data_IF_597958516719
#
_entry.id   IF_597958516719
#
_cell.length_a   1.000
_cell.length_b   1.000
_cell.length_c   1.000
_cell.angle_alpha   90.00
_cell.angle_beta   90.00
_cell.angle_gamma   90.00
#
_symmetry.space_group_name_H-M   'P 1'
#
loop_
_entity.id
_entity.type
_entity.pdbx_description
1 polymer ?
#
# COMPACT_ATOMS: atom_id res chain seq x y z
N UNK A 1 -11.53 -78.41 7.31
CA UNK A 1 -10.32 -77.07 7.22
C UNK A 1 -10.17 -76.44 5.94
N UNK A 2 -10.27 -75.84 5.07
CA UNK A 2 -11.16 -74.31 5.51
C UNK A 2 -11.72 -74.15 4.33
N UNK A 3 -13.05 -72.81 4.14
CA UNK A 3 -13.57 -72.91 3.23
C UNK A 3 -13.42 -71.87 2.60
N UNK A 4 -13.89 -71.87 1.12
CA UNK A 4 -13.73 -71.22 0.32
C UNK A 4 -14.59 -70.22 -0.07
N UNK A 5 -14.28 -69.00 0.24
CA UNK A 5 -15.26 -68.00 0.64
C UNK A 5 -15.75 -66.84 -0.86
N UNK A 6 -17.08 -67.27 -1.67
CA UNK A 6 -17.22 -66.63 -2.98
C UNK A 6 -18.00 -65.06 -2.80
N UNK A 7 -17.02 -64.18 -3.12
CA UNK A 7 -17.59 -62.49 -3.22
C UNK A 7 -18.53 -62.44 -4.29
N UNK A 8 -19.94 -61.85 -4.21
CA UNK A 8 -20.44 -61.32 -5.02
C UNK A 8 -20.52 -60.18 -5.22
N UNK A 9 -20.03 -59.72 -6.81
CA UNK A 9 -20.70 -58.18 -7.29
C UNK A 9 -21.78 -57.51 -7.28
N UNK A 10 -22.03 -56.51 -6.40
CA UNK A 10 -22.92 -55.72 -6.19
C UNK A 10 -22.84 -54.81 -7.49
N UNK A 11 -23.39 -54.76 -8.40
CA UNK A 11 -23.55 -53.44 -9.38
C UNK A 11 -24.93 -52.47 -8.90
N UNK A 12 -23.83 -51.28 -8.34
CA UNK A 12 -24.22 -49.88 -8.00
C UNK A 12 -24.01 -49.16 -9.04
N UNK A 13 -25.52 -48.45 -9.71
CA UNK A 13 -25.35 -48.09 -10.68
C UNK A 13 -25.43 -46.37 -9.79
N UNK A 14 -23.92 -45.35 -9.80
CA UNK A 14 -24.47 -44.41 -9.50
C UNK A 14 -24.40 -43.17 -10.24
N UNK A 15 -25.85 -42.69 -9.82
CA UNK A 15 -26.24 -41.38 -10.47
C UNK A 15 -25.37 -40.37 -10.62
N UNK A 16 -24.59 -39.57 -11.70
CA UNK A 16 -23.76 -38.43 -11.16
C UNK A 16 -24.89 -37.02 -10.80
N UNK A 17 -24.54 -36.96 -9.61
CA UNK A 17 -25.21 -35.80 -9.17
C UNK A 17 -24.17 -34.69 -10.04
N UNK A 18 -24.94 -33.85 -11.30
CA UNK A 18 -24.46 -32.66 -11.60
C UNK A 18 -23.92 -31.61 -10.64
N UNK A 19 -22.44 -31.30 -9.99
CA UNK A 19 -22.27 -30.28 -9.07
C UNK A 19 -22.78 -29.25 -9.89
N UNK A 20 -23.30 -28.61 -9.39
CA UNK A 20 -24.02 -27.17 -9.98
C UNK A 20 -22.37 -26.10 -10.27
N UNK A 21 -21.91 -25.73 -11.49
CA UNK A 21 -20.52 -25.16 -11.92
C UNK A 21 -20.58 -23.69 -11.64
N UNK A 22 -21.74 -22.90 -10.73
CA UNK A 22 -21.74 -21.77 -10.85
C UNK A 22 -21.19 -20.95 -9.57
N UNK A 23 -21.15 -21.52 -8.13
CA UNK A 23 -20.87 -21.19 -6.75
C UNK A 23 -19.57 -21.49 -5.95
N UNK A 24 -18.93 -20.99 -6.56
CA UNK A 24 -17.38 -21.23 -6.44
C UNK A 24 -17.34 -19.71 -5.66
N UNK A 25 -17.38 -19.57 -4.75
CA UNK A 25 -17.11 -18.32 -3.90
C UNK A 25 -16.09 -17.56 -4.35
N UNK A 26 -15.81 -16.14 -4.92
CA UNK A 26 -13.93 -15.59 -5.23
C UNK A 26 -13.62 -16.05 -3.23
N UNK A 27 -12.32 -16.69 -3.75
CA UNK A 27 -11.83 -16.61 -2.46
C UNK A 27 -11.27 -15.52 -2.14
N UNK A 28 -10.93 -15.06 -0.91
CA UNK A 28 -10.56 -13.59 -0.03
C UNK A 28 -8.84 -13.78 -0.33
N UNK A 29 -8.18 -13.00 -1.22
CA UNK A 29 -6.47 -13.20 -1.38
C UNK A 29 -5.68 -13.09 -0.37
N UNK A 30 -5.27 -14.53 -0.39
CA UNK A 30 -4.22 -14.60 1.17
C UNK A 30 -2.54 -14.29 0.71
N UNK A 31 -2.35 -13.25 1.07
CA UNK A 31 -0.89 -12.56 0.86
C UNK A 31 0.22 -13.38 2.59
N UNK A 32 -0.29 -14.34 2.92
CA UNK A 32 0.78 -14.95 4.01
C UNK A 32 0.43 -14.45 5.50
N UNK A 33 1.41 -13.53 6.13
CA UNK A 33 1.32 -13.18 7.06
C UNK A 33 0.87 -11.54 7.14
N UNK A 34 0.55 -10.91 5.77
CA UNK A 34 0.31 -9.65 5.54
C UNK A 34 -1.15 -9.37 5.87
N UNK A 35 -1.78 -7.96 6.42
CA UNK A 35 -2.86 -7.54 6.66
C UNK A 35 -3.11 -6.58 6.09
N UNK A 36 -4.36 -6.98 5.10
CA UNK A 36 -4.47 -6.18 4.04
C UNK A 36 -6.20 -5.04 4.51
N UNK A 37 -5.87 -3.88 4.01
CA UNK A 37 -6.90 -3.16 4.49
C UNK A 37 -7.07 -2.30 3.13
N UNK A 38 -8.49 -1.71 3.06
CA UNK A 38 -8.19 -0.14 2.32
C UNK A 38 -8.35 1.21 3.16
N UNK A 39 -7.27 2.00 2.35
CA UNK A 39 -7.20 2.97 3.49
C UNK A 39 -7.91 3.70 4.19
N UNK A 40 -8.95 3.85 4.20
CA UNK A 40 -9.98 4.54 5.60
C UNK A 40 -10.10 2.83 6.67
N UNK A 41 -9.99 2.31 6.44
CA UNK A 41 -10.01 0.69 7.35
C UNK A 41 -8.62 1.54 8.07
N UNK A 42 -7.28 1.36 7.51
CA UNK A 42 -5.94 1.79 8.49
C UNK A 42 -6.40 3.03 9.47
N UNK A 43 -7.15 4.19 8.80
CA UNK A 43 -7.19 5.50 9.70
C UNK A 43 -8.24 4.72 10.96
N UNK A 44 -9.68 4.07 10.71
CA UNK A 44 -10.26 3.88 11.89
C UNK A 44 -9.41 2.92 12.58
N UNK A 45 -8.24 2.03 12.75
CA UNK A 45 -7.91 0.74 13.08
C UNK A 45 -6.74 1.28 14.08
N UNK A 46 -5.86 1.74 13.05
CA UNK A 46 -4.53 2.50 13.29
C UNK A 46 -3.96 4.12 13.87
N UNK A 47 -5.05 4.62 13.29
CA UNK A 47 -4.80 6.24 13.48
C UNK A 47 -6.00 6.84 14.54
N UNK A 48 -6.87 5.89 14.52
CA UNK A 48 -8.07 6.56 15.32
C UNK A 48 -7.93 5.30 16.74
N UNK A 49 -7.58 6.82 18.25
CA UNK A 49 -8.21 6.47 19.50
C UNK A 49 -9.38 5.84 19.55
N UNK A 50 -10.08 5.12 19.25
CA UNK A 50 -11.63 5.51 19.42
C UNK A 50 -12.33 6.12 19.84
N UNK A 51 -13.12 7.17 19.64
CA UNK A 51 -14.68 7.02 20.29
C UNK A 51 -14.44 8.57 20.93
N UNK A 52 -13.06 9.54 21.73
CA UNK A 52 -12.65 10.33 22.25
C UNK A 52 -11.63 11.34 21.91
N UNK A 53 -11.32 11.13 20.07
CA UNK A 53 -10.61 11.87 19.26
C UNK A 53 -9.81 13.48 19.77
N UNK A 54 -8.77 13.61 20.84
CA UNK A 54 -8.16 14.51 21.35
C UNK A 54 -6.35 13.87 21.30
N UNK A 55 -6.48 12.71 21.43
CA UNK A 55 -4.74 12.28 22.23
C UNK A 55 -4.13 11.21 20.82
N UNK A 56 -3.26 11.81 20.55
CA UNK A 56 -2.47 10.54 19.62
C UNK A 56 -1.45 10.33 20.87
N UNK A 57 -0.83 9.34 20.90
CA UNK A 57 0.10 8.25 21.65
C UNK A 57 1.28 9.02 21.68
N UNK A 58 2.17 8.86 22.78
CA UNK A 58 3.14 9.69 22.97
C UNK A 58 4.40 8.84 21.97
N UNK A 59 5.78 9.86 21.38
CA UNK A 59 6.36 9.27 20.23
C UNK A 59 5.80 8.60 19.23
N UNK A 60 4.31 8.63 18.87
CA UNK A 60 3.92 9.01 17.37
C UNK A 60 4.45 9.92 16.26
N UNK A 61 5.39 9.03 15.94
CA UNK A 61 5.88 10.23 14.29
C UNK A 61 4.64 10.70 13.72
N UNK A 62 4.24 11.81 13.66
CA UNK A 62 3.42 12.58 12.53
C UNK A 62 3.81 13.31 11.32
N UNK A 63 3.50 14.01 10.31
CA UNK A 63 3.44 14.93 9.42
C UNK A 63 2.42 16.17 9.69
N UNK A 64 2.93 17.15 10.22
CA UNK A 64 2.67 18.72 10.43
C UNK A 64 2.29 19.31 8.97
N UNK A 65 0.80 19.23 8.71
CA UNK A 65 0.27 20.09 8.14
C UNK A 65 0.23 21.55 8.18
N UNK A 66 0.06 22.66 6.84
CA UNK A 66 0.14 23.80 6.74
C UNK A 66 -1.42 24.15 6.72
N UNK A 67 -1.50 24.54 8.07
CA UNK A 67 -2.89 25.26 8.21
C UNK A 67 -2.66 26.43 7.16
N UNK A 68 -3.31 26.60 5.97
CA UNK A 68 -4.02 27.85 4.77
C UNK A 68 -4.37 28.95 5.90
N UNK A 69 -3.81 29.60 6.46
CA UNK A 69 -4.03 30.91 6.87
C UNK A 69 -5.41 31.53 6.19
N UNK A 70 -6.18 31.74 7.08
CA UNK A 70 -7.09 32.70 6.13
C UNK A 70 -6.96 33.39 5.39
N UNK A 71 -6.96 32.93 3.91
CA UNK A 71 -6.65 34.00 2.84
C UNK A 71 -8.10 34.55 2.54
N UNK A 72 -8.20 35.62 3.27
CA UNK A 72 -9.49 36.50 2.85
C UNK A 72 -9.81 36.87 1.63
N UNK A 73 -9.63 35.95 0.60
CA UNK A 73 -9.91 36.45 -1.02
C UNK A 73 -11.23 35.64 -1.15
N UNK A 74 -11.63 36.73 -1.70
CA UNK A 74 -13.06 36.66 -2.31
C UNK A 74 -13.36 35.47 -3.51
N UNK A 75 -14.51 34.79 -3.07
CA UNK A 75 -15.42 34.85 -4.22
C UNK A 75 -14.62 33.66 -5.41
N UNK A 76 -14.45 32.50 -5.23
CA UNK A 76 -14.55 31.41 -6.47
C UNK A 76 -15.23 30.13 -5.48
N UNK A 77 -16.66 30.21 -5.97
CA UNK A 77 -17.82 29.57 -5.15
C UNK A 77 -17.92 27.78 -5.90
N UNK A 78 -16.78 27.48 -6.61
CA UNK A 78 -17.76 26.09 -7.42
C UNK A 78 -15.96 25.14 -7.64
N UNK A 79 -15.47 24.82 -6.32
CA UNK A 79 -14.77 23.06 -6.22
C UNK A 79 -15.10 22.98 -4.69
N UNK A 80 -16.09 22.07 -4.31
CA UNK A 80 -15.96 21.24 -3.36
C UNK A 80 -14.25 20.02 -3.44
N UNK A 81 -13.68 21.01 -3.91
CA UNK A 81 -12.05 20.01 -3.43
C UNK A 81 -11.78 20.20 -2.45
N UNK A 82 -11.94 19.21 -1.28
CA UNK A 82 -11.72 19.71 -0.17
C UNK A 82 -10.22 20.08 -0.31
N UNK A 83 -9.80 21.48 0.49
CA UNK A 83 -8.24 22.01 0.32
C UNK A 83 -7.50 21.20 0.73
N UNK A 84 -6.71 19.96 0.09
CA UNK A 84 -6.00 19.09 0.75
C UNK A 84 -4.64 20.36 1.43
N UNK A 85 -4.32 19.71 2.81
CA UNK A 85 -3.41 20.25 3.51
C UNK A 85 -1.99 20.22 2.73
N UNK A 86 -1.40 21.30 2.93
CA UNK A 86 0.48 20.55 2.66
C UNK A 86 0.84 20.20 3.88
N UNK A 87 1.75 19.26 3.04
CA UNK A 87 2.89 18.72 4.32
C UNK A 87 3.72 19.35 4.75
N UNK A 88 4.33 19.88 6.01
CA UNK A 88 5.09 20.48 6.34
C UNK A 88 6.40 19.78 6.81
N UNK A 89 6.26 19.20 7.82
CA UNK A 89 7.71 18.49 8.33
C UNK A 89 7.03 17.31 9.02
N UNK A 90 8.21 17.11 9.48
CA UNK A 90 7.93 15.74 10.49
C UNK A 90 7.43 15.66 11.86
N UNK A 91 7.04 15.27 13.06
CA UNK A 91 7.33 15.55 14.28
C UNK A 91 7.03 14.69 15.14
N UNK A 92 6.94 14.78 16.22
CA UNK A 92 6.66 13.12 17.49
C UNK A 92 6.29 13.75 18.33
N UNK A 93 5.06 13.19 18.62
CA UNK A 93 3.97 13.39 19.76
C UNK A 93 5.13 13.35 21.21
N UNK A 94 4.94 14.16 21.84
CA UNK A 94 5.72 14.58 22.77
C UNK A 94 4.82 13.82 24.52
N UNK A 95 3.46 13.82 24.13
CA UNK A 95 2.35 13.16 24.57
C UNK A 95 1.73 14.16 25.65
N UNK A 96 0.59 13.78 26.29
CA UNK A 96 -0.27 14.97 27.46
C UNK A 96 0.30 15.31 28.30
N UNK A 97 0.70 16.52 29.17
CA UNK A 97 0.89 16.93 30.23
C UNK A 97 -0.21 17.38 30.69
N UNK A 98 -0.17 16.19 31.56
CA UNK A 98 -1.56 16.13 32.92
C UNK A 98 -1.72 17.45 33.83
N UNK A 99 -2.66 18.23 33.26
CA UNK A 99 -3.97 18.79 34.16
C UNK A 99 -4.55 20.38 33.59
N UNK A 100 -3.90 21.21 33.08
CA UNK A 100 -4.22 22.59 32.47
C UNK A 100 -4.50 22.85 31.08
N UNK A 101 -3.58 22.23 30.20
CA UNK A 101 -3.10 22.78 29.05
C UNK A 101 -4.00 21.98 27.90
N UNK A 102 -5.03 21.32 27.93
CA UNK A 102 -5.60 21.03 27.10
C UNK A 102 -6.81 21.83 26.16
N UNK A 103 -7.12 23.00 26.63
CA UNK A 103 -8.27 23.74 26.18
C UNK A 103 -8.44 24.70 25.39
N UNK A 104 -7.74 23.93 23.91
CA UNK A 104 -7.48 24.05 22.82
C UNK A 104 -7.81 22.92 21.74
N UNK A 105 -7.33 21.79 22.50
CA UNK A 105 -7.70 20.30 21.42
C UNK A 105 -5.87 20.24 20.33
N UNK A 106 -5.04 20.94 21.11
CA UNK A 106 -3.96 21.04 20.21
C UNK A 106 -3.22 19.94 21.13
N UNK A 107 -2.09 19.49 20.39
CA UNK A 107 -0.72 18.18 20.66
C UNK A 107 0.17 18.87 20.59
N UNK A 108 0.61 18.97 21.43
CA UNK A 108 2.35 19.14 21.73
C UNK A 108 3.29 18.30 20.87
N UNK A 109 3.89 18.74 20.00
CA UNK A 109 5.06 17.93 18.99
C UNK A 109 6.43 18.60 19.07
N UNK A 110 7.10 17.61 18.69
CA UNK A 110 8.34 17.95 18.88
C UNK A 110 9.35 17.80 17.32
N UNK A 111 9.81 18.77 16.45
CA UNK A 111 10.39 18.71 15.79
C UNK A 111 11.77 17.90 15.98
N UNK A 112 12.42 17.58 14.65
CA UNK A 112 13.83 17.08 14.74
C UNK A 112 14.73 17.62 15.13
N UNK A 113 14.85 19.12 14.91
CA UNK A 113 15.37 19.94 15.63
C UNK A 113 15.30 20.90 16.83
N UNK A 114 14.17 19.75 17.80
CA UNK A 114 14.15 19.19 19.26
C UNK A 114 13.13 20.82 19.62
N UNK A 115 12.71 21.71 18.82
CA UNK A 115 11.71 22.57 18.73
C UNK A 115 10.50 21.81 18.73
N UNK A 116 9.81 22.59 19.88
CA UNK A 116 8.35 22.41 20.74
C UNK A 116 7.37 23.15 20.48
N UNK A 117 6.36 22.71 19.29
CA UNK A 117 4.56 23.32 19.04
C UNK A 117 3.43 22.72 19.79
N UNK A 118 2.60 23.03 19.79
CA UNK A 118 1.58 23.00 19.89
C UNK A 118 0.40 23.32 18.69
N UNK A 119 0.10 21.74 18.04
CA UNK A 119 -0.49 21.85 16.57
C UNK A 119 -2.18 21.34 16.70
N UNK A 120 -3.02 22.01 16.11
CA UNK A 120 -4.11 21.01 16.25
C UNK A 120 -4.41 20.28 15.98
N UNK A 121 -5.33 18.85 16.21
CA UNK A 121 -5.39 17.61 15.65
C UNK A 121 -5.81 17.24 14.73
N UNK A 122 -5.90 18.24 14.04
CA UNK A 122 -6.52 18.31 12.29
C UNK A 122 -5.62 18.60 11.47
N UNK A 123 -4.54 18.85 11.89
CA UNK A 123 -3.30 19.70 11.28
C UNK A 123 -1.95 18.39 11.75
N UNK A 124 -2.52 16.86 12.21
CA UNK A 124 -1.63 16.42 12.50
C UNK A 124 -1.99 15.00 11.51
N UNK A 125 -0.88 14.55 10.61
CA UNK A 125 -1.36 12.88 9.95
C UNK A 125 0.05 12.14 11.01
N UNK A 126 -0.96 11.09 11.71
CA UNK A 126 -0.31 10.03 11.99
C UNK A 126 0.81 8.92 11.02
N UNK A 127 1.75 8.62 11.43
CA UNK A 127 2.63 8.08 10.61
C UNK A 127 2.34 5.92 10.87
N UNK A 128 2.62 5.09 9.77
CA UNK A 128 2.22 3.80 10.39
C UNK A 128 3.45 3.05 10.83
N UNK A 129 3.61 2.78 11.97
CA UNK A 129 4.82 2.15 12.48
C UNK A 129 4.79 0.84 12.41
N UNK A 130 3.32 -0.03 11.81
CA UNK A 130 3.44 -1.62 12.17
C UNK A 130 4.32 -2.23 10.75
N UNK A 131 3.93 -3.10 10.90
CA UNK A 131 4.64 -4.10 9.76
C UNK A 131 3.74 -5.08 9.35
N UNK A 132 4.27 -5.72 8.19
CA UNK A 132 3.19 -6.39 7.03
C UNK A 132 1.91 -5.92 7.10
N UNK A 133 1.91 -5.04 6.59
CA UNK A 133 0.60 -4.47 5.81
C UNK A 133 0.87 -4.30 4.40
N UNK A 134 -0.64 -4.49 3.97
CA UNK A 134 -1.05 -4.00 2.51
C UNK A 134 -1.99 -3.03 2.52
N UNK A 135 -1.71 -1.80 2.15
CA UNK A 135 -2.80 -0.76 1.83
C UNK A 135 -3.14 -0.46 0.73
N UNK A 136 -4.71 -0.39 0.70
CA UNK A 136 -4.76 0.02 -0.85
C UNK A 136 -5.41 0.57 -1.33
N UNK A 137 -5.55 1.73 -2.26
CA UNK A 137 -5.85 3.06 -2.45
C UNK A 137 -6.53 2.93 -4.33
N UNK A 138 -7.60 3.53 -4.27
CA UNK A 138 -8.32 3.96 -5.71
C UNK A 138 -7.88 4.55 -6.32
N UNK A 139 -7.13 5.66 -6.01
CA UNK A 139 -6.75 7.57 -6.37
C UNK A 139 -5.36 7.70 -6.53
N UNK A 140 -4.89 8.04 -7.47
CA UNK A 140 -3.34 7.91 -7.61
C UNK A 140 -3.42 9.13 -6.64
N UNK A 141 -4.01 10.29 -6.14
CA UNK A 141 -3.66 11.60 -5.73
C UNK A 141 -3.35 10.81 -4.12
N UNK A 142 -3.88 9.83 -4.02
CA UNK A 142 -4.45 9.78 -2.51
C UNK A 142 -2.92 8.50 -2.34
N UNK A 143 -2.86 7.87 -2.89
CA UNK A 143 -1.69 7.10 -3.39
C UNK A 143 -0.73 7.45 -2.99
N UNK A 144 -0.22 8.30 -4.00
CA UNK A 144 1.16 9.42 -3.76
C UNK A 144 1.41 10.03 -2.37
N UNK A 145 0.15 10.85 -1.94
CA UNK A 145 0.22 11.49 -0.43
C UNK A 145 0.20 10.59 0.10
N UNK A 146 -0.42 9.09 0.27
CA UNK A 146 -0.19 8.54 1.28
C UNK A 146 0.91 7.12 1.06
N UNK A 147 1.53 7.10 0.21
CA UNK A 147 3.25 6.91 0.31
C UNK A 147 4.29 7.87 0.78
N UNK A 148 4.29 9.14 0.36
CA UNK A 148 4.72 10.09 1.15
C UNK A 148 4.91 10.16 2.54
N UNK A 149 3.54 10.10 3.06
CA UNK A 149 3.34 10.34 4.57
C UNK A 149 3.87 8.73 5.22
N UNK A 150 3.82 7.99 4.69
CA UNK A 150 3.81 6.66 5.43
C UNK A 150 5.20 5.66 5.54
N UNK A 151 6.07 6.33 4.18
CA UNK A 151 7.23 6.10 4.34
C UNK A 151 8.46 6.65 5.06
N UNK A 152 8.63 6.43 6.43
CA UNK A 152 9.92 7.37 7.24
C UNK A 152 11.02 7.37 6.61
N UNK A 153 11.60 8.65 7.35
CA UNK A 153 13.02 9.25 6.58
C UNK A 153 14.20 7.70 6.85
N UNK A 154 13.38 6.87 7.29
CA UNK A 154 15.00 5.86 7.55
C UNK A 154 15.01 4.78 6.37
N UNK A 155 13.81 4.36 6.00
CA UNK A 155 13.31 3.68 5.25
C UNK A 155 13.98 3.13 3.57
N UNK A 156 13.96 2.24 3.36
CA UNK A 156 13.89 1.90 2.09
C UNK A 156 12.61 2.47 1.53
N UNK A 157 12.96 2.62 -0.19
CA UNK A 157 11.67 2.99 -0.62
C UNK A 157 11.53 2.19 -2.13
N UNK A 158 10.39 1.52 -2.96
CA UNK A 158 10.33 1.42 -4.05
C UNK A 158 9.21 1.24 -4.52
N UNK A 159 8.87 2.26 -6.06
CA UNK A 159 7.86 2.22 -6.71
C UNK A 159 8.14 1.32 -8.00
N UNK A 160 6.66 0.44 -8.26
CA UNK A 160 6.97 -0.29 -9.44
C UNK A 160 5.56 0.21 -9.67
N UNK A 161 6.06 0.62 -11.55
CA UNK A 161 4.86 1.07 -12.46
C UNK A 161 5.34 3.22 -11.62
N UNK A 162 6.35 2.98 -11.35
CA UNK A 162 6.71 4.32 -11.42
C UNK A 162 6.35 5.65 -12.55
N UNK A 163 6.10 5.42 -14.05
CA UNK A 163 6.19 6.40 -14.41
C UNK A 163 7.38 7.30 -14.87
N UNK A 164 7.13 8.82 -15.21
CA UNK A 164 8.12 9.52 -15.00
C UNK A 164 8.58 9.89 -13.45
N UNK A 165 8.51 9.35 -12.85
CA UNK A 165 9.24 9.65 -11.43
C UNK A 165 9.03 10.26 -10.62
N UNK A 166 7.20 10.91 -10.53
CA UNK A 166 7.28 11.72 -9.66
C UNK A 166 7.23 11.30 -8.14
N UNK A 167 6.50 10.58 -7.93
CA UNK A 167 6.46 9.96 -6.76
C UNK A 167 7.90 9.37 -5.58
N UNK A 168 8.55 8.78 -6.70
CA UNK A 168 10.01 8.70 -6.29
C UNK A 168 10.65 9.65 -6.15
N UNK A 169 10.96 10.91 -6.11
CA UNK A 169 11.10 12.08 -6.21
C UNK A 169 11.11 12.76 -5.25
N UNK A 170 9.63 12.75 -5.02
CA UNK A 170 8.67 13.01 -3.70
C UNK A 170 9.66 12.27 -2.41
N UNK A 171 9.63 11.22 -2.36
CA UNK A 171 10.37 10.27 -1.24
C UNK A 171 12.19 10.46 -0.64
N UNK A 172 12.37 10.67 -2.13
CA UNK A 172 14.13 10.93 -1.95
C UNK A 172 14.26 12.09 -0.96
N UNK A 173 13.70 13.16 -1.83
CA UNK A 173 13.57 14.76 -0.89
C UNK A 173 13.29 14.57 0.85
N UNK A 174 12.91 13.44 1.30
CA UNK A 174 12.39 13.89 2.38
C UNK A 174 12.91 12.45 3.08
N UNK A 175 13.27 11.53 2.76
CA UNK A 175 14.71 10.73 2.82
C UNK A 175 15.84 11.07 3.82
N UNK A 176 16.29 10.20 4.21
CA UNK A 176 17.58 10.44 5.44
C UNK A 176 18.20 9.53 4.32
N UNK A 177 18.04 8.49 3.49
CA UNK A 177 18.97 7.70 2.86
C UNK A 177 17.85 7.11 1.45
N UNK A 178 18.63 8.94 0.97
CA UNK A 178 18.61 8.59 -0.68
C UNK A 178 19.12 7.64 -1.49
N UNK A 179 19.82 6.95 -1.64
CA UNK A 179 20.53 6.24 -1.88
C UNK A 179 19.84 4.77 -2.01
N UNK A 180 18.56 4.52 -1.48
CA UNK A 180 17.81 3.07 -1.10
C UNK A 180 16.10 3.83 -1.60
N UNK A 181 16.23 4.71 -2.84
CA UNK A 181 14.75 5.05 -3.12
C UNK A 181 15.14 5.28 -4.50
N UNK A 182 13.99 3.97 -5.11
CA UNK A 182 14.33 4.08 -6.77
C UNK A 182 12.85 3.98 -6.66
N UNK A 183 12.65 3.64 -8.31
CA UNK A 183 11.64 3.72 -9.35
C UNK A 183 12.29 2.40 -10.45
N UNK A 184 10.59 1.93 -10.48
CA UNK A 184 10.80 0.56 -11.48
C UNK A 184 9.41 0.91 -12.99
N UNK A 185 9.50 0.70 -13.60
CA UNK A 185 8.90 0.71 -15.01
C UNK A 185 8.77 -0.16 -15.74
N UNK A 186 7.72 -0.37 -16.31
CA UNK A 186 8.54 -1.72 -17.91
C UNK A 186 8.55 -0.61 -19.06
N UNK A 187 8.61 0.55 -19.28
CA UNK A 187 8.84 1.42 -20.52
C UNK A 187 9.88 1.77 -20.66
N UNK A 188 10.89 1.59 -21.47
CA UNK A 188 12.36 2.13 -21.01
C UNK A 188 12.09 3.47 -21.55
N UNK A 189 11.03 4.28 -21.96
CA UNK A 189 11.09 5.49 -22.37
C UNK A 189 10.39 6.38 -21.03
N UNK A 190 9.72 5.78 -20.30
CA UNK A 190 9.26 6.52 -19.03
C UNK A 190 10.70 6.55 -18.19
N UNK A 191 11.47 5.05 -18.09
CA UNK A 191 12.46 5.28 -16.91
C UNK A 191 13.71 6.03 -17.74
N UNK A 192 13.75 6.64 -19.21
CA UNK A 192 14.74 7.63 -19.48
C UNK A 192 14.44 9.24 -18.79
N UNK A 193 12.83 9.18 -19.40
CA UNK A 193 12.54 10.62 -18.93
C UNK A 193 12.72 10.75 -17.41
N UNK A 194 12.43 9.70 -16.52
CA UNK A 194 12.60 10.12 -15.00
C UNK A 194 14.10 10.59 -14.33
N UNK A 195 14.90 9.76 -15.65
CA UNK A 195 16.42 9.83 -15.24
C UNK A 195 16.64 11.06 -15.77
N UNK A 196 16.32 11.86 -16.45
CA UNK A 196 16.63 13.01 -17.11
C UNK A 196 16.25 14.26 -16.35
N UNK A 197 14.61 13.63 -15.29
CA UNK A 197 14.28 14.72 -14.74
C UNK A 197 14.63 14.68 -13.69
N UNK A 198 15.22 13.46 -12.94
CA UNK A 198 15.33 13.26 -11.20
C UNK A 198 16.98 12.67 -11.54
N UNK A 199 18.29 13.35 -12.16
CA UNK A 199 19.23 12.78 -12.42
C UNK A 199 19.89 12.35 -10.95
N UNK A 200 19.29 12.31 -9.88
CA UNK A 200 19.68 11.68 -8.65
C UNK A 200 19.10 10.58 -8.23
N UNK A 201 17.87 10.18 -8.88
CA UNK A 201 17.39 9.57 -8.15
C UNK A 201 17.16 7.85 -9.00
N UNK A 202 17.18 7.06 -8.77
CA UNK A 202 17.69 5.59 -8.86
C UNK A 202 16.32 4.72 -9.68
N UNK A 203 16.69 5.10 -11.11
CA UNK A 203 15.53 4.26 -11.74
C UNK A 203 15.56 3.21 -12.72
N UNK A 204 14.99 1.92 -12.98
CA UNK A 204 15.38 0.81 -13.28
C UNK A 204 14.38 0.27 -14.51
N UNK A 205 14.19 -0.19 -15.66
CA UNK A 205 13.44 -0.95 -16.40
C UNK A 205 13.21 -2.20 -15.67
N UNK A 206 11.62 -2.09 -15.23
CA UNK A 206 11.44 -3.93 -15.18
C UNK A 206 10.05 -3.69 -15.38
N UNK A 207 9.88 -5.14 -15.79
CA UNK A 207 8.39 -5.84 -15.54
C UNK A 207 7.99 -6.70 -15.10
N UNK A 208 7.18 -6.73 -14.40
CA UNK A 208 6.08 -7.91 -13.82
C UNK A 208 5.66 -8.84 -14.22
N UNK A 209 6.96 -10.36 -14.24
CA UNK A 209 6.45 -11.52 -14.55
C UNK A 209 5.13 -11.97 -14.34
N UNK A 210 4.24 -11.83 -15.64
CA UNK A 210 3.26 -12.33 -15.39
C UNK A 210 3.13 -13.54 -15.65
N UNK A 211 2.23 -14.56 -14.98
CA UNK A 211 2.08 -16.06 -15.52
C UNK A 211 1.58 -15.96 -16.78
N UNK A 212 2.66 -17.03 -17.51
CA UNK A 212 2.45 -17.37 -19.01
C UNK A 212 0.86 -17.91 -18.78
N UNK A 213 0.16 -17.60 -18.79
CA UNK A 213 -1.32 -18.70 -19.56
C UNK A 213 -0.93 -19.61 -20.85
N UNK A 214 -0.55 -20.82 -20.37
CA UNK A 214 -0.23 -21.49 -21.41
C UNK A 214 -1.09 -21.32 -22.40
N UNK A 215 -1.47 -20.33 -23.47
CA UNK A 215 -1.90 -20.59 -24.61
C UNK A 215 -1.03 -19.40 -25.60
N UNK A 216 -0.11 -18.77 -25.08
CA UNK A 216 0.97 -17.92 -25.78
C UNK A 216 2.36 -18.58 -25.81
N UNK A 217 2.50 -19.77 -26.06
CA UNK A 217 3.72 -20.48 -26.75
C UNK A 217 4.15 -20.11 -27.92
N UNK A 218 3.50 -18.88 -28.50
CA UNK A 218 3.56 -18.96 -30.14
C UNK A 218 5.54 -18.57 -30.42
N UNK A 219 5.78 -19.24 -31.19
CA UNK A 219 7.18 -19.14 -31.13
C UNK A 219 7.48 -17.84 -32.25
N UNK A 220 8.54 -18.00 -31.50
CA UNK A 220 10.19 -16.97 -32.13
C UNK A 220 10.55 -15.83 -31.39
N UNK A 221 10.26 -15.88 -30.20
CA UNK A 221 11.43 -14.76 -29.85
C UNK A 221 12.10 -15.19 -28.62
N UNK A 222 13.62 -15.47 -29.10
CA UNK A 222 14.24 -16.68 -28.00
C UNK A 222 14.71 -15.55 -26.54
N UNK A 223 14.08 -13.89 -26.62
CA UNK A 223 14.65 -13.32 -25.51
C UNK A 223 13.53 -13.23 -24.68
N UNK A 224 12.56 -14.00 -24.21
CA UNK A 224 11.97 -13.70 -23.27
C UNK A 224 12.30 -14.40 -21.88
N UNK A 225 13.56 -14.02 -21.55
CA UNK A 225 14.09 -14.50 -19.82
C UNK A 225 13.22 -13.11 -19.33
N UNK A 226 12.30 -12.69 -18.42
CA UNK A 226 11.94 -12.22 -17.57
C UNK A 226 13.07 -11.82 -16.34
N UNK A 227 14.02 -10.93 -16.39
CA UNK A 227 14.52 -10.37 -15.54
C UNK A 227 14.02 -10.55 -14.08
N UNK A 228 15.02 -11.13 -13.46
CA UNK A 228 14.88 -11.50 -12.06
C UNK A 228 14.76 -10.27 -11.47
N UNK A 229 13.93 -9.81 -9.81
CA UNK A 229 14.03 -8.77 -9.42
C UNK A 229 15.52 -8.16 -9.22
N UNK A 230 15.84 -7.16 -9.50
CA UNK A 230 16.93 -6.44 -9.08
C UNK A 230 17.37 -6.14 -7.56
N UNK A 231 17.71 -7.75 -7.08
CA UNK A 231 18.05 -7.85 -5.65
C UNK A 231 19.19 -6.92 -5.38
N UNK A 232 20.09 -6.31 -6.20
CA UNK A 232 20.87 -5.43 -5.88
C UNK A 232 20.37 -3.70 -5.71
N UNK A 233 18.85 -3.82 -6.05
CA UNK A 233 18.55 -2.59 -5.34
C UNK A 233 18.66 -1.70 -3.92
N UNK A 234 18.65 -3.36 -3.47
CA UNK A 234 17.55 -3.47 -1.87
C UNK A 234 19.21 -3.22 -0.97
N UNK A 235 19.75 -2.58 -0.10
CA UNK A 235 20.61 -3.14 0.42
C UNK A 235 20.34 -4.27 1.35
N UNK A 236 21.27 -5.14 1.72
CA UNK A 236 21.06 -6.39 2.66
C UNK A 236 21.13 -5.78 4.07
N UNK A 237 21.29 -4.23 4.14
CA UNK A 237 20.99 -3.81 5.70
C UNK A 237 19.82 -4.00 6.01
N UNK A 238 19.82 -3.91 7.52
CA UNK A 238 18.83 -4.10 8.09
C UNK A 238 17.88 -2.63 8.14
N UNK A 239 17.58 -2.34 7.23
CA UNK A 239 16.10 -1.02 6.91
C UNK A 239 15.45 -2.01 6.46
N UNK A 240 13.98 -1.56 7.40
CA UNK A 240 12.99 -1.82 6.57
C UNK A 240 12.52 -1.23 5.08
N UNK A 241 12.07 -1.88 4.50
CA UNK A 241 11.37 -1.13 3.43
C UNK A 241 9.73 -1.15 2.52
N UNK A 242 9.82 0.28 2.06
CA UNK A 242 8.49 0.40 1.61
C UNK A 242 8.13 0.02 0.23
N UNK A 243 7.12 -0.35 -0.29
CA UNK A 243 6.61 -0.82 -1.70
C UNK A 243 5.57 -0.17 -1.83
N UNK A 244 5.51 0.52 -3.05
CA UNK A 244 4.52 1.31 -3.67
C UNK A 244 4.32 0.75 -5.07
N UNK A 245 3.22 0.16 -5.40
CA UNK A 245 2.61 -0.57 -6.74
C UNK A 245 1.88 0.20 -7.33
N UNK A 246 1.86 0.95 -8.36
CA UNK A 246 0.67 1.70 -9.59
C UNK A 246 1.08 0.81 -10.84
N UNK A 247 1.39 -0.45 -11.08
CA UNK A 247 1.39 -0.89 -12.48
C UNK A 247 -0.19 -0.83 -13.18
N UNK A 248 -1.20 -0.06 -13.25
CA UNK A 248 -2.32 -0.20 -12.93
C UNK A 248 -2.86 0.84 -14.15
N UNK A 249 -2.13 0.63 -15.47
CA UNK A 249 -3.07 0.74 -16.53
C UNK A 249 -3.75 -0.44 -17.18
N UNK A 250 -4.08 -1.26 -18.45
CA UNK A 250 -4.69 -2.05 -18.59
C UNK A 250 -4.47 -3.34 -18.11
N UNK A 251 -4.11 -3.43 -17.06
CA UNK A 251 -3.39 -4.66 -16.23
C UNK A 251 -4.74 -5.15 -15.32
N UNK A 252 -4.88 -6.40 -15.41
CA UNK A 252 -6.06 -7.34 -14.94
C UNK A 252 -5.72 -7.39 -12.94
N UNK A 253 -6.53 -7.34 -12.51
CA UNK A 253 -6.61 -7.41 -10.48
C UNK A 253 -5.65 -8.56 -10.40
N UNK A 254 -5.21 -10.18 -10.92
CA UNK A 254 -4.21 -11.35 -11.00
C UNK A 254 -3.57 -10.72 -11.24
N UNK A 255 -2.53 -9.59 -12.20
CA UNK A 255 -1.68 -9.51 -12.42
C UNK A 255 -0.81 -8.24 -10.86
N UNK A 256 -1.35 -7.80 -10.36
CA UNK A 256 -1.32 -6.77 -9.53
C UNK A 256 -1.39 -7.87 -8.14
N UNK A 257 -2.08 -8.93 -7.91
CA UNK A 257 -2.11 -9.99 -6.71
C UNK A 257 -1.13 -10.43 -6.96
N UNK A 258 -0.22 -10.71 -8.16
CA UNK A 258 0.81 -11.33 -8.62
C UNK A 258 1.99 -10.64 -7.89
N UNK A 259 2.31 -9.55 -8.56
CA UNK A 259 3.34 -8.27 -7.95
C UNK A 259 3.28 -8.37 -6.74
N UNK A 260 1.92 -7.74 -5.93
CA UNK A 260 2.26 -8.55 -4.27
C UNK A 260 3.04 -9.20 -3.81
N UNK A 261 2.23 -10.85 -4.54
CA UNK A 261 3.08 -12.31 -3.85
C UNK A 261 4.76 -12.18 -4.25
N UNK A 262 4.70 -11.83 -5.44
CA UNK A 262 6.65 -11.64 -5.65
C UNK A 262 7.30 -10.25 -4.51
N UNK A 263 6.58 -9.22 -4.64
CA UNK A 263 7.28 -8.43 -3.43
C UNK A 263 7.53 -8.99 -1.91
N UNK A 264 6.17 -9.45 -1.79
CA UNK A 264 6.09 -10.56 -0.18
C UNK A 264 7.10 -11.42 -0.02
N UNK A 265 7.45 -12.32 -1.03
CA UNK A 265 8.60 -13.63 -1.14
C UNK A 265 9.64 -12.82 -1.21
N UNK A 266 9.96 -11.94 -2.05
CA UNK A 266 11.44 -11.51 -2.15
C UNK A 266 11.78 -10.37 -1.25
N UNK A 267 11.02 -9.51 -0.73
CA UNK A 267 11.98 -8.48 -0.25
C UNK A 267 10.77 -8.69 0.78
N UNK A 268 10.41 -8.78 1.26
CA UNK A 268 9.55 -8.93 2.70
C UNK A 268 9.21 -7.16 3.18
N UNK A 269 8.44 -6.48 2.97
CA UNK A 269 8.89 -5.32 2.90
C UNK A 269 7.83 -5.24 4.33
N UNK A 270 8.10 -3.88 5.23
CA UNK A 270 6.89 -3.61 6.54
C UNK A 270 5.37 -2.85 6.43
N UNK A 271 5.47 -2.23 4.47
CA UNK A 271 4.80 -1.74 4.09
C UNK A 271 4.51 -1.90 2.65
N UNK A 272 3.50 -2.38 1.96
CA UNK A 272 3.26 -2.35 0.82
C UNK A 272 1.84 -1.11 0.83
N UNK A 273 1.45 -0.73 -0.53
CA UNK A 273 0.91 0.68 -0.94
C UNK A 273 0.88 0.25 -2.16
N UNK A 274 -0.56 -0.02 -2.47
CA UNK A 274 -1.00 -0.31 -3.77
C UNK A 274 -2.52 0.52 -4.12
N UNK A 275 -1.75 0.99 -5.33
CA UNK A 275 -3.01 1.30 -6.38
C UNK A 275 -3.67 0.78 -7.12
N UNK A 276 -4.71 -0.09 -6.96
CA UNK A 276 -5.79 -0.87 -7.75
C UNK A 276 -7.02 -0.21 -7.46
N UNK A 277 -7.97 0.01 -8.58
CA UNK A 277 -9.52 0.30 -8.37
C UNK A 277 -10.42 -1.22 -8.09
N UNK A 278 -10.12 -2.10 -8.71
CA UNK A 278 -10.42 -3.50 -8.66
C UNK A 278 -10.17 -3.99 -7.36
N UNK A 279 -8.88 -3.99 -6.85
CA UNK A 279 -8.38 -4.58 -5.93
C UNK A 279 -9.23 -3.82 -4.43
N UNK A 280 -9.22 -3.01 -4.61
CA UNK A 280 -9.88 -1.83 -3.29
C UNK A 280 -11.56 -2.12 -3.70
N UNK A 281 -12.31 -2.30 -4.60
CA UNK A 281 -13.07 -2.49 -4.79
C UNK A 281 -13.76 -4.35 -4.32
N UNK A 282 -13.16 -5.29 -4.46
CA UNK A 282 -13.16 -6.54 -4.11
C UNK A 282 -13.24 -6.40 -2.57
N UNK A 283 -12.38 -5.18 -1.50
CA UNK A 283 -12.17 -5.45 -0.12
C UNK A 283 -13.53 -4.64 -0.01
N UNK A 284 -13.61 -4.23 -0.39
CA UNK A 284 -15.25 -3.09 0.12
C UNK A 284 -16.85 -4.43 0.39
N UNK A 285 -16.29 -5.77 -0.76
CA UNK A 285 -17.49 -5.86 -0.78
C UNK A 285 -17.53 -7.48 0.17
N UNK A 286 -16.36 -7.90 0.33
CA UNK A 286 -16.34 -8.55 1.51
C UNK A 286 -17.29 -8.15 2.99
N UNK A 287 -17.39 -7.09 3.70
CA UNK A 287 -18.00 -6.65 4.78
C UNK A 287 -19.30 -6.60 4.50
N UNK A 288 -20.37 -6.04 3.78
CA UNK A 288 -22.15 -6.50 3.61
C UNK A 288 -22.25 -7.56 3.57
N UNK A 289 -21.40 -8.56 3.89
CA UNK A 289 -22.17 -9.82 3.85
C UNK A 289 -22.41 -10.82 5.28
N UNK A 290 -21.28 -10.43 6.23
CA UNK A 290 -20.84 -11.13 7.26
C UNK A 290 -22.60 -10.55 8.57
N UNK A 291 -22.81 -9.29 8.08
CA UNK A 291 -23.89 -8.48 8.54
C UNK A 291 -25.66 -9.47 8.96
N UNK A 292 -25.60 -10.01 7.76
CA UNK A 292 -27.04 -10.59 7.24
C UNK A 292 -27.17 -12.44 7.79
N UNK A 293 -26.14 -13.09 8.77
CA UNK A 293 -26.26 -14.68 8.98
C UNK A 293 -27.12 -14.32 10.80
N UNK A 294 -27.11 -13.37 11.14
CA UNK A 294 -27.82 -13.35 12.73
C UNK A 294 -29.29 -13.11 12.86
N UNK A 295 -30.03 -13.24 11.76
CA UNK A 295 -31.40 -12.74 12.06
C UNK A 295 -32.62 -14.15 12.18
#
# INVERSE_FOLDING_TARGET
>A
MTEVNVCSSNSTTGEALQEDPSSSLPQEPCFGDYSIYRHEEVESKFLSTAASSSSLAPDTLCWVLLSKGRKRNKASQDSEGEQRKQLLSRAWIVGSSSSEQQQDGRILVRYPKGSTYRVKRENLLPVLMHSSLIVVLAETNLYRRFAVVHTRPNDAFTEIGCDVGILVHRIWEHSTCPQYVSGMDKAPEDIAQAQQRYPNCKFVTWNVPLLQTSQEQDTTSTDNHNPPLPMDLFPQSRKELVVAIDINGNRELEAVQHCIRIVIQEWKPRLIIVKSRELYAQLGGSHKRQDKTDS
#
